data_IF_425267024952
#
_entry.id   IF_425267024952
#
_cell.length_a   1.000
_cell.length_b   1.000
_cell.length_c   1.000
_cell.angle_alpha   90.00
_cell.angle_beta   90.00
_cell.angle_gamma   90.00
#
_symmetry.space_group_name_H-M   'P 1'
#
loop_
_entity.id
_entity.type
_entity.pdbx_description
1 polymer ?
#
# COMPACT_ATOMS: atom_id res chain seq x y z
N UNK A 1 -8.41 -37.02 -28.95
CA UNK A 1 -9.40 -37.78 -28.53
C UNK A 1 -9.09 -38.32 -26.38
N UNK A 2 -9.83 -38.71 -25.95
CA UNK A 2 -10.00 -38.46 -24.53
C UNK A 2 -8.28 -39.28 -23.99
N UNK A 3 -7.66 -40.11 -24.89
CA UNK A 3 -6.80 -40.63 -24.20
C UNK A 3 -5.50 -39.90 -24.49
N UNK A 4 -5.25 -38.72 -25.27
CA UNK A 4 -4.24 -37.65 -25.14
C UNK A 4 -4.60 -36.74 -24.04
N UNK A 5 -5.80 -36.43 -23.85
CA UNK A 5 -6.59 -35.60 -22.69
C UNK A 5 -6.20 -36.35 -21.35
N UNK A 6 -6.08 -37.38 -21.25
CA UNK A 6 -5.96 -38.03 -19.96
C UNK A 6 -4.43 -38.11 -19.77
N UNK A 7 -3.52 -37.97 -20.29
CA UNK A 7 -2.01 -37.96 -20.61
C UNK A 7 -1.71 -36.95 -20.20
N UNK A 8 -2.23 -35.98 -20.83
CA UNK A 8 -1.89 -34.22 -20.57
C UNK A 8 -2.26 -33.64 -18.96
N UNK A 9 -3.22 -34.48 -18.41
CA UNK A 9 -4.08 -34.09 -16.96
C UNK A 9 -2.24 -34.37 -15.98
N UNK A 10 -1.52 -35.60 -16.17
CA UNK A 10 -0.77 -36.17 -15.34
C UNK A 10 1.01 -34.85 -15.69
N UNK A 11 1.21 -34.45 -16.53
CA UNK A 11 1.83 -33.56 -17.00
C UNK A 11 1.49 -32.10 -16.58
N UNK A 12 0.58 -31.73 -16.89
CA UNK A 12 -0.09 -30.11 -15.67
C UNK A 12 -0.39 -29.92 -14.51
N UNK A 13 -0.22 -31.80 -13.73
CA UNK A 13 -0.15 -31.78 -12.57
C UNK A 13 1.45 -31.48 -11.92
N UNK A 14 2.27 -32.11 -12.93
CA UNK A 14 3.67 -32.36 -12.54
C UNK A 14 4.33 -30.70 -12.67
N UNK A 15 4.25 -30.10 -13.92
CA UNK A 15 4.42 -28.96 -13.92
C UNK A 15 3.89 -27.96 -13.14
N UNK A 16 2.60 -28.09 -12.50
CA UNK A 16 2.36 -26.92 -11.40
C UNK A 16 2.98 -27.48 -10.14
N UNK A 17 3.29 -28.94 -9.81
CA UNK A 17 4.12 -29.10 -8.69
C UNK A 17 5.56 -28.17 -9.08
N UNK A 18 6.61 -28.78 -9.88
CA UNK A 18 7.23 -28.39 -10.36
C UNK A 18 7.29 -26.82 -10.41
N UNK A 19 6.40 -26.09 -10.97
CA UNK A 19 6.56 -24.56 -10.15
C UNK A 19 5.98 -24.05 -8.88
N UNK A 20 6.06 -24.66 -8.62
CA UNK A 20 5.11 -24.76 -6.78
C UNK A 20 6.30 -24.51 -6.44
N UNK A 21 6.89 -25.61 -6.34
CA UNK A 21 8.59 -25.86 -5.66
C UNK A 21 9.46 -25.04 -5.88
N UNK A 22 9.70 -24.57 -7.01
CA UNK A 22 10.95 -24.12 -7.55
C UNK A 22 10.49 -22.73 -7.30
N UNK A 23 9.33 -21.91 -6.79
CA UNK A 23 8.92 -21.02 -6.01
C UNK A 23 9.08 -21.02 -4.97
N UNK A 24 8.79 -21.77 -4.11
CA UNK A 24 9.30 -21.87 -2.74
C UNK A 24 10.59 -21.72 -2.25
N UNK A 25 11.57 -22.74 -3.23
CA UNK A 25 12.92 -22.54 -2.89
C UNK A 25 13.46 -21.24 -3.48
N UNK A 26 12.86 -20.63 -4.23
CA UNK A 26 13.12 -19.07 -4.84
C UNK A 26 12.99 -17.93 -3.69
N UNK A 27 11.86 -18.05 -3.18
CA UNK A 27 11.48 -17.42 -1.78
C UNK A 27 12.69 -17.64 -0.42
N UNK A 28 12.88 -18.84 -0.19
CA UNK A 28 14.01 -19.28 0.92
C UNK A 28 15.31 -18.55 0.34
N UNK A 29 15.65 -18.12 -0.60
CA UNK A 29 16.95 -17.70 -1.00
C UNK A 29 16.88 -15.97 -1.24
N UNK A 30 15.69 -15.19 -0.41
CA UNK A 30 15.50 -13.94 -0.61
C UNK A 30 14.97 -13.52 0.71
N UNK A 31 15.86 -12.23 1.08
CA UNK A 31 14.99 -11.76 2.09
C UNK A 31 15.03 -10.07 2.11
N UNK A 32 14.30 -9.62 2.83
CA UNK A 32 13.78 -8.14 2.58
C UNK A 32 14.85 -7.00 2.77
N UNK A 33 15.22 -6.42 2.70
CA UNK A 33 15.92 -5.26 2.84
C UNK A 33 15.56 -4.29 4.01
N UNK A 34 14.74 -4.49 5.27
CA UNK A 34 14.20 -3.46 5.75
C UNK A 34 14.36 -2.25 6.17
N UNK A 35 15.64 -2.13 6.10
CA UNK A 35 16.64 -0.62 6.31
C UNK A 35 16.50 0.09 4.75
N UNK A 36 16.15 -0.91 3.54
CA UNK A 36 16.13 0.57 2.51
C UNK A 36 14.43 0.52 2.34
N UNK A 37 13.60 -0.51 2.84
CA UNK A 37 12.29 -0.22 2.39
C UNK A 37 12.12 1.15 3.53
N UNK A 38 12.59 1.10 5.24
CA UNK A 38 11.99 2.07 5.70
C UNK A 38 12.97 3.36 5.75
N UNK A 39 13.70 3.64 4.44
CA UNK A 39 14.55 4.90 4.53
C UNK A 39 13.85 5.28 3.38
N UNK A 40 13.24 4.35 2.32
CA UNK A 40 12.59 4.99 1.47
C UNK A 40 11.05 5.39 1.65
N UNK A 41 10.56 4.67 2.20
CA UNK A 41 8.98 5.04 3.06
C UNK A 41 9.47 6.60 4.08
N UNK A 42 10.41 7.06 4.63
CA UNK A 42 10.54 7.73 5.45
C UNK A 42 10.39 9.07 4.55
N UNK A 43 10.72 8.95 3.63
CA UNK A 43 11.09 10.19 2.66
C UNK A 43 10.23 10.65 1.94
N UNK A 44 8.77 9.58 1.93
CA UNK A 44 8.10 9.38 0.61
C UNK A 44 6.67 9.62 1.44
N UNK A 45 6.40 11.15 1.92
CA UNK A 45 5.04 11.23 2.57
C UNK A 45 4.07 11.50 1.63
N UNK A 46 4.00 11.44 0.36
CA UNK A 46 3.20 11.65 -0.51
C UNK A 46 2.45 10.57 -0.43
N UNK A 47 2.50 9.25 0.22
CA UNK A 47 1.50 8.41 0.33
C UNK A 47 0.52 8.49 1.25
N UNK A 48 0.61 9.61 2.32
CA UNK A 48 -0.36 10.15 2.88
C UNK A 48 -1.53 10.68 2.06
N UNK A 49 -1.26 11.37 1.05
CA UNK A 49 -2.11 11.96 0.41
C UNK A 49 -3.70 11.12 0.47
N UNK A 50 -3.34 9.65 0.45
CA UNK A 50 -4.53 8.72 0.60
C UNK A 50 -5.57 8.27 1.32
N UNK A 51 -5.07 8.99 2.99
CA UNK A 51 -5.63 9.34 3.84
C UNK A 51 -6.07 10.15 3.79
N UNK A 52 -5.84 11.52 3.45
CA UNK A 52 -6.16 12.78 3.17
C UNK A 52 -7.46 12.52 2.67
N UNK A 53 -7.91 12.08 1.14
CA UNK A 53 -8.88 11.51 0.60
C UNK A 53 -9.93 11.15 1.57
N UNK A 54 -9.71 10.11 2.16
CA UNK A 54 -10.44 9.58 2.74
C UNK A 54 -11.02 10.16 3.38
N UNK A 55 -10.35 10.97 4.52
CA UNK A 55 -11.03 11.49 5.62
C UNK A 55 -11.51 12.90 4.72
N UNK A 56 -11.56 13.64 3.73
CA UNK A 56 -12.16 14.65 3.08
C UNK A 56 -13.61 13.63 2.34
N UNK A 57 -13.61 12.77 1.98
CA UNK A 57 -14.68 11.76 1.61
C UNK A 57 -15.80 11.73 2.85
N UNK A 58 -15.21 11.10 3.81
CA UNK A 58 -16.01 11.00 4.92
C UNK A 58 -16.43 12.29 5.59
N UNK A 59 -16.19 13.36 5.40
CA UNK A 59 -16.33 14.95 6.22
C UNK A 59 -17.62 15.15 4.81
N UNK A 60 -17.72 14.81 3.37
CA UNK A 60 -18.48 14.83 2.62
C UNK A 60 -18.19 15.66 1.04
N UNK A 61 -16.40 15.38 1.26
CA UNK A 61 -16.59 16.06 -0.03
C UNK A 61 -16.37 15.12 -0.99
N UNK A 62 -17.06 15.40 -2.13
CA UNK A 62 -17.23 15.01 -3.14
C UNK A 62 -16.14 14.07 -4.09
N UNK A 63 -15.24 15.82 -4.43
CA UNK A 63 -14.17 16.04 -5.17
C UNK A 63 -12.48 15.43 -4.37
N UNK A 64 -12.68 15.37 -3.60
CA UNK A 64 -11.68 15.10 -2.70
C UNK A 64 -10.13 14.74 -3.45
N UNK A 65 -10.58 13.62 -4.19
CA UNK A 65 -9.29 13.16 -5.54
C UNK A 65 -9.15 14.24 -6.21
N UNK A 66 -9.44 14.96 -6.68
CA UNK A 66 -9.25 16.34 -7.96
C UNK A 66 -8.56 17.52 -7.03
N UNK A 67 -9.23 17.60 -6.28
CA UNK A 67 -8.84 18.79 -4.95
C UNK A 67 -7.01 18.19 -4.63
N UNK A 68 -6.91 17.17 -3.67
CA UNK A 68 -5.55 17.07 -3.30
C UNK A 68 -4.74 16.57 -4.46
N UNK A 69 -5.00 15.94 -5.06
CA UNK A 69 -4.04 15.81 -6.93
C UNK A 69 -3.87 17.19 -7.72
N UNK A 70 -4.32 18.65 -7.17
CA UNK A 70 -3.99 20.36 -7.89
C UNK A 70 -2.70 20.44 -6.53
N UNK A 71 -3.41 19.84 -5.74
CA UNK A 71 -1.98 20.88 -4.32
C UNK A 71 -0.80 19.95 -4.38
N UNK A 72 -0.94 18.72 -4.81
CA UNK A 72 0.01 17.84 -4.45
C UNK A 72 0.74 17.87 -6.10
N UNK A 73 0.25 18.19 -6.93
CA UNK A 73 0.68 17.78 -8.75
C UNK A 73 1.88 18.54 -9.18
N UNK A 74 3.26 17.76 -8.95
CA UNK A 74 4.53 18.36 -9.42
C UNK A 74 5.69 19.01 -7.81
N UNK A 75 5.03 18.66 -6.69
CA UNK A 75 5.72 19.02 -5.38
C UNK A 75 5.87 17.75 -4.78
N UNK A 76 7.04 18.44 -4.21
CA UNK A 76 7.68 16.93 -3.46
C UNK A 76 7.40 16.93 -2.18
N UNK A 77 6.48 16.09 -1.53
CA UNK A 77 5.76 16.22 -0.43
C UNK A 77 6.81 15.63 0.60
N UNK A 78 6.96 16.82 1.77
CA UNK A 78 7.92 16.28 2.82
C UNK A 78 6.88 16.66 4.06
N UNK A 79 7.57 16.27 5.32
CA UNK A 79 6.94 16.32 6.83
C UNK A 79 6.43 17.63 6.86
N UNK A 80 6.75 18.79 6.15
CA UNK A 80 6.49 20.06 6.54
C UNK A 80 5.49 20.64 5.90
N UNK A 81 5.77 20.14 4.76
CA UNK A 81 4.57 20.21 3.62
C UNK A 81 3.09 19.80 3.45
N UNK A 82 3.67 18.88 4.16
CA UNK A 82 2.45 17.45 4.54
C UNK A 82 1.26 18.45 5.30
N UNK A 83 2.01 18.70 6.47
CA UNK A 83 1.66 19.32 7.54
C UNK A 83 0.05 20.69 7.19
N UNK A 84 1.17 21.47 6.47
CA UNK A 84 1.02 22.54 6.22
C UNK A 84 -0.63 22.43 5.10
N UNK A 85 -0.24 21.10 4.07
CA UNK A 85 -1.50 20.96 3.76
C UNK A 85 -2.81 20.34 4.66
N UNK A 86 -2.01 19.96 5.28
CA UNK A 86 -3.09 19.27 6.42
C UNK A 86 -4.11 20.58 7.21
N UNK A 87 -3.50 21.49 7.47
CA UNK A 87 -3.63 22.55 8.27
C UNK A 87 -4.88 23.45 7.45
N UNK A 88 -4.51 23.55 6.35
CA UNK A 88 -5.09 24.42 5.06
C UNK A 88 -6.61 24.18 4.75
N UNK A 89 -6.96 22.37 5.11
CA UNK A 89 -7.71 21.88 4.51
C UNK A 89 -9.08 22.56 5.54
N UNK A 90 -10.64 21.99 4.77
CA UNK A 90 -11.40 22.44 5.30
C UNK A 90 -12.00 21.77 6.15
N UNK A 91 -11.61 20.70 6.61
CA UNK A 91 -11.87 19.27 7.61
C UNK A 91 -12.22 19.75 9.20
N UNK A 92 -12.76 18.97 9.93
CA UNK A 92 -12.79 19.40 11.31
C UNK A 92 -11.40 19.55 12.24
N UNK A 93 -11.46 19.91 13.30
CA UNK A 93 -10.17 19.65 13.98
C UNK A 93 -9.29 18.23 14.41
N UNK A 94 -10.78 17.52 14.62
CA UNK A 94 -10.34 16.66 15.15
C UNK A 94 -9.71 15.57 13.90
N UNK A 95 -10.20 16.02 12.69
CA UNK A 95 -9.76 14.68 11.08
C UNK A 95 -8.17 15.38 11.27
N UNK A 96 -8.06 16.60 11.60
CA UNK A 96 -6.50 17.57 11.14
C UNK A 96 -5.63 16.57 12.17
N UNK A 97 -6.00 16.42 13.27
CA UNK A 97 -5.37 16.34 14.62
C UNK A 97 -4.83 14.54 14.21
N UNK A 98 -5.89 13.43 13.74
CA UNK A 98 -5.04 12.39 13.42
C UNK A 98 -4.65 12.39 11.83
N UNK A 99 -4.51 13.30 10.69
CA UNK A 99 -3.83 13.00 9.87
C UNK A 99 -2.51 13.20 10.25
N UNK A 100 -2.52 14.40 11.27
CA UNK A 100 -0.54 15.26 11.26
C UNK A 100 -0.50 14.09 11.95
N UNK A 101 -0.74 12.66 12.65
CA UNK A 101 -0.38 11.70 14.06
C UNK A 101 0.43 10.90 12.56
N UNK A 102 -0.12 10.86 11.47
CA UNK A 102 0.24 10.08 10.87
C UNK A 102 1.71 10.35 10.29
N UNK A 103 2.22 9.04 10.04
CA UNK A 103 3.93 9.12 9.00
C UNK A 103 3.81 8.04 7.88
N UNK A 104 4.50 7.87 7.38
CA UNK A 104 4.20 7.02 5.68
C UNK A 104 4.77 5.57 6.43
N UNK A 105 5.40 5.50 7.73
CA UNK A 105 5.84 3.93 8.53
C UNK A 105 4.64 3.74 9.34
N UNK A 106 3.73 4.48 9.67
CA UNK A 106 2.76 4.23 10.52
C UNK A 106 1.18 4.07 9.91
N UNK A 107 1.28 4.69 8.59
CA UNK A 107 -0.15 4.37 7.43
C UNK A 107 -0.37 3.00 6.92
N UNK A 108 -0.77 1.44 8.17
CA UNK A 108 -0.50 0.63 7.58
C UNK A 108 -1.93 -0.25 8.02
N UNK A 109 -3.12 0.78 8.37
CA UNK A 109 -4.31 -0.13 8.02
C UNK A 109 -4.54 -1.05 9.43
N UNK A 110 -4.76 -2.02 8.66
CA UNK A 110 -4.99 -3.48 9.29
C UNK A 110 -4.13 -4.41 8.48
N UNK A 111 -3.40 -4.19 7.67
CA UNK A 111 -2.08 -4.83 7.28
C UNK A 111 -1.43 -5.86 7.69
N UNK A 112 -0.93 -5.33 8.86
CA UNK A 112 0.13 -6.52 9.97
C UNK A 112 -1.05 -7.40 10.85
N UNK A 113 -2.40 -7.05 10.67
CA UNK A 113 -3.38 -7.77 11.64
C UNK A 113 -3.92 -9.36 10.64
N UNK A 114 -3.97 -8.39 9.38
CA UNK A 114 -4.35 -9.79 8.38
C UNK A 114 -3.10 -10.56 8.13
N UNK A 115 -1.91 -9.84 8.17
CA UNK A 115 -0.35 -11.23 7.74
C UNK A 115 -0.29 -11.93 8.72
N UNK A 116 -0.72 -11.71 9.96
CA UNK A 116 -0.61 -12.45 11.32
C UNK A 116 -2.11 -13.36 11.18
N UNK A 117 -2.79 -13.20 10.65
CA UNK A 117 -4.31 -14.22 11.03
C UNK A 117 -4.50 -15.15 9.77
N UNK A 118 -3.30 -14.81 8.84
CA UNK A 118 -3.63 -16.07 7.95
C UNK A 118 -2.17 -16.95 7.41
N UNK A 119 -1.85 -17.46 8.88
CA UNK A 119 -0.71 -18.29 8.95
C UNK A 119 -0.85 -19.56 10.10
#
# INVERSE_FOLDING_TARGET
SDSTVLRNLGIGFAYSYLGITSCLDGLKKIQPNKEAAILELSNNWQVLSEAIQIVMKLEGYSDAYEEIKTLTRGQNINKDSYHELVENLQISSDSKDKLKKLTPLTYLGIASELAKSNI
#
